data_IF_535748053944
#
_entry.id   IF_535748053944
#
_cell.length_a   1.000
_cell.length_b   1.000
_cell.length_c   1.000
_cell.angle_alpha   90.00
_cell.angle_beta   90.00
_cell.angle_gamma   90.00
#
_symmetry.space_group_name_H-M   'P 1'
#
loop_
_entity.id
_entity.type
_entity.pdbx_description
1 polymer ?
#
# COMPACT_ATOMS: atom_id res chain seq x y z
N UNK A 1 -5.46 -3.24 4.25
CA UNK A 1 -4.33 -2.73 3.85
C UNK A 1 -3.55 -3.76 3.74
N UNK A 2 -2.11 -3.96 3.19
CA UNK A 2 -1.31 -4.93 2.77
C UNK A 2 0.27 -3.78 2.70
N UNK A 3 1.31 -4.16 3.36
CA UNK A 3 2.66 -3.57 3.16
C UNK A 3 3.93 -5.13 2.88
N UNK A 4 4.26 -4.38 1.73
CA UNK A 4 5.05 -5.73 1.93
C UNK A 4 6.55 -4.69 1.87
N UNK A 5 7.66 -5.99 2.67
CA UNK A 5 8.94 -5.41 2.65
C UNK A 5 9.92 -6.81 2.04
N UNK A 6 10.86 -6.12 1.63
CA UNK A 6 12.54 -6.88 1.71
C UNK A 6 13.21 -6.52 1.91
N UNK A 7 14.24 -7.45 2.31
CA UNK A 7 15.24 -7.17 3.01
C UNK A 7 16.53 -7.14 1.58
N UNK A 8 17.06 -6.14 1.62
CA UNK A 8 18.28 -6.04 0.56
C UNK A 8 19.96 -5.20 1.16
N UNK A 9 20.86 -6.04 0.84
CA UNK A 9 22.28 -5.42 1.06
C UNK A 9 22.48 -4.45 -0.02
N UNK A 10 22.61 -3.01 0.73
CA UNK A 10 23.22 -1.89 0.18
C UNK A 10 24.71 -2.05 0.07
N UNK A 11 25.45 -1.66 -0.62
CA UNK A 11 27.27 -1.97 -0.23
C UNK A 11 27.74 -0.17 0.86
N UNK A 12 26.71 0.57 0.58
CA UNK A 12 27.49 2.00 1.11
C UNK A 12 26.94 1.84 2.41
N UNK A 13 25.06 1.36 2.63
CA UNK A 13 25.05 1.36 3.59
C UNK A 13 24.01 -0.04 4.81
N UNK A 14 24.65 -1.04 4.05
CA UNK A 14 24.84 -2.12 5.12
C UNK A 14 23.12 -2.76 4.63
N UNK A 15 22.22 -3.71 5.19
CA UNK A 15 21.28 -4.28 5.36
C UNK A 15 20.18 -3.09 5.22
N UNK A 16 19.18 -2.73 4.49
CA UNK A 16 17.99 -1.71 4.04
C UNK A 16 17.29 -3.01 3.96
N UNK A 17 15.93 -2.39 4.14
CA UNK A 17 14.34 -2.58 3.82
C UNK A 17 14.19 -1.76 2.60
N UNK A 18 13.55 -2.24 1.81
CA UNK A 18 12.76 -1.41 0.68
C UNK A 18 11.46 -2.06 0.93
N UNK A 19 10.84 -0.97 0.46
CA UNK A 19 8.86 -1.34 0.38
C UNK A 19 8.86 -1.90 -0.95
N UNK A 20 8.07 -2.69 -1.00
CA UNK A 20 7.92 -3.51 -2.49
C UNK A 20 6.44 -2.80 -2.94
N UNK A 21 5.17 -3.47 -2.28
CA UNK A 21 4.60 -2.34 -2.25
C UNK A 21 3.17 -1.83 -1.14
N UNK A 22 2.29 -1.06 -1.19
CA UNK A 22 1.88 -0.94 -0.43
C UNK A 22 0.10 -0.84 -1.16
N UNK A 23 -0.41 -1.71 -0.69
CA UNK A 23 -2.07 -2.14 -1.22
C UNK A 23 -3.29 -1.68 -0.41
N UNK A 24 -4.08 -0.90 -0.54
CA UNK A 24 -5.16 -0.40 -0.03
C UNK A 24 -6.40 -1.54 -0.86
N UNK A 25 -7.15 -1.64 0.20
CA UNK A 25 -8.32 -2.49 -0.35
C UNK A 25 -10.03 -2.56 0.30
N UNK A 26 -10.82 -2.14 -0.49
CA UNK A 26 -12.29 -2.17 -0.21
C UNK A 26 -12.94 -3.04 -0.85
N UNK A 27 -14.49 -3.24 -0.35
CA UNK A 27 -15.22 -3.99 -1.19
C UNK A 27 -16.30 -3.24 -1.74
N UNK A 28 -15.90 -4.12 -3.42
CA UNK A 28 -16.76 -2.96 -4.44
C UNK A 28 -17.49 -4.35 -4.72
N UNK A 29 -19.11 -3.75 -5.58
CA UNK A 29 -19.85 -4.56 -5.94
C UNK A 29 -21.18 -3.67 -5.11
N UNK A 30 -22.48 -5.02 -5.23
CA UNK A 30 -23.47 -4.57 -4.58
C UNK A 30 -24.37 -5.82 -3.62
N UNK A 31 -24.23 -5.22 -2.03
CA UNK A 31 -24.82 -6.99 -1.29
C UNK A 31 -23.81 -7.98 -1.58
N UNK A 32 -24.26 -9.05 -1.36
CA UNK A 32 -23.48 -10.48 -1.72
C UNK A 32 -22.97 -10.83 -2.56
N UNK A 33 -22.41 -9.79 -4.00
CA UNK A 33 -21.96 -9.43 -4.90
C UNK A 33 -20.83 -8.26 -4.53
N UNK A 34 -20.47 -8.01 -3.37
CA UNK A 34 -19.09 -7.52 -3.05
C UNK A 34 -18.07 -7.81 -2.55
N UNK A 35 -16.97 -7.86 -3.27
CA UNK A 35 -15.54 -8.48 -3.17
C UNK A 35 -14.39 -7.76 -3.25
N UNK A 36 -13.70 -8.44 -2.16
CA UNK A 36 -12.06 -7.11 -1.91
C UNK A 36 -11.73 -7.31 -2.95
N UNK A 37 -11.69 -5.88 -3.11
CA UNK A 37 -10.72 -5.68 -4.39
C UNK A 37 -9.56 -4.58 -4.23
N UNK A 38 -8.53 -4.53 -4.93
CA UNK A 38 -7.67 -3.90 -4.84
C UNK A 38 -8.27 -2.24 -5.18
N UNK A 39 -8.66 -1.13 -4.01
CA UNK A 39 -9.10 0.32 -4.46
C UNK A 39 -7.23 0.98 -4.57
N UNK A 40 -5.94 0.59 -3.67
CA UNK A 40 -5.44 1.76 -4.35
C UNK A 40 -4.26 0.89 -4.05
N UNK A 41 -2.82 0.89 -5.25
CA UNK A 41 -2.24 0.01 -4.90
C UNK A 41 -0.61 0.70 -5.86
N UNK A 42 -0.16 1.01 -5.04
CA UNK A 42 1.41 1.52 -5.31
C UNK A 42 2.25 0.64 -4.99
N UNK A 43 2.75 -0.20 -6.68
CA UNK A 43 3.86 -0.80 -6.32
C UNK A 43 5.29 -0.46 -7.08
N UNK A 44 6.15 -0.55 -6.09
CA UNK A 44 7.45 0.12 -6.17
C UNK A 44 8.07 -0.44 -6.82
N UNK A 45 7.72 -1.72 -6.59
CA UNK A 45 9.19 -2.37 -7.73
C UNK A 45 8.70 -2.84 -9.57
N UNK A 46 7.47 -2.12 -9.82
CA UNK A 46 6.94 -2.46 -10.99
C UNK A 46 6.51 -0.71 -11.39
N UNK A 47 7.20 0.19 -10.30
CA UNK A 47 6.76 1.69 -10.68
C UNK A 47 5.36 2.22 -11.08
N UNK A 48 4.54 1.38 -10.36
CA UNK A 48 3.33 1.47 -10.88
C UNK A 48 1.87 2.05 -9.84
N UNK A 49 1.11 2.69 -10.07
CA UNK A 49 -0.28 3.13 -9.14
C UNK A 49 -1.57 2.33 -9.65
N UNK A 50 -1.94 1.56 -9.48
CA UNK A 50 -3.34 1.18 -9.96
C UNK A 50 -4.28 0.91 -9.13
N UNK A 51 -5.67 1.87 -9.69
CA UNK A 51 -6.59 1.99 -8.60
C UNK A 51 -8.00 1.59 -9.62
N UNK A 52 -8.86 1.44 -9.14
CA UNK A 52 -10.19 1.12 -9.77
C UNK A 52 -10.85 1.36 -11.27
N UNK A 53 -9.64 2.80 -11.36
CA UNK A 53 -9.95 3.28 -13.12
C UNK A 53 -8.95 2.95 -13.69
N UNK A 54 -7.93 2.28 -13.46
CA UNK A 54 -6.48 1.60 -14.26
C UNK A 54 -5.32 1.61 -13.53
N UNK A 55 -4.49 1.47 -14.63
CA UNK A 55 -2.82 1.52 -14.39
C UNK A 55 -2.39 2.70 -14.34
N UNK A 56 -1.22 4.00 -14.03
CA UNK A 56 -0.91 5.03 -14.18
C UNK A 56 0.43 4.99 -13.56
N UNK A 57 1.81 5.49 -14.44
CA UNK A 57 2.75 5.53 -13.58
C UNK A 57 2.77 6.09 -11.97
N UNK A 58 3.55 5.50 -11.04
CA UNK A 58 4.17 5.61 -10.12
C UNK A 58 4.29 7.31 -9.23
N UNK A 59 4.81 7.77 -10.03
CA UNK A 59 5.05 8.97 -10.15
C UNK A 59 3.85 10.26 -10.63
N UNK A 60 2.84 9.61 -11.09
CA UNK A 60 1.12 10.48 -10.71
C UNK A 60 0.67 9.97 -9.72
N UNK A 61 0.96 9.23 -9.14
CA UNK A 61 0.60 9.10 -7.49
C UNK A 61 0.82 9.90 -6.20
N UNK A 62 1.55 11.04 -6.76
CA UNK A 62 2.17 12.03 -5.19
C UNK A 62 0.42 12.31 -4.25
N UNK A 63 0.72 13.14 -5.38
CA UNK A 63 -1.06 13.79 -4.74
C UNK A 63 -2.09 12.76 -3.61
N UNK A 64 -2.13 11.78 -4.45
CA UNK A 64 -3.06 10.79 -3.89
C UNK A 64 -2.27 10.38 -2.59
N UNK A 65 -0.99 9.48 -2.96
CA UNK A 65 -0.13 9.26 -1.58
C UNK A 65 -0.16 10.17 -0.48
N UNK A 66 0.21 11.33 -0.72
CA UNK A 66 -0.22 11.96 0.68
C UNK A 66 -0.92 12.20 1.43
N UNK A 67 -2.32 12.31 0.97
CA UNK A 67 -3.78 12.41 1.53
C UNK A 67 -3.56 11.03 1.92
N UNK A 68 -3.66 9.99 1.20
CA UNK A 68 -3.44 8.46 1.72
C UNK A 68 -2.81 8.23 3.26
N UNK A 69 -1.73 8.58 2.66
CA UNK A 69 -0.38 8.74 4.13
C UNK A 69 -1.12 9.33 5.33
N UNK A 70 -1.50 10.49 5.18
CA UNK A 70 -2.02 11.15 6.66
C UNK A 70 -3.13 10.39 7.17
N UNK A 71 -4.14 9.98 6.23
CA UNK A 71 -5.31 9.16 6.80
C UNK A 71 -4.83 8.01 7.32
N UNK A 72 -4.10 7.21 6.63
CA UNK A 72 -3.48 6.15 7.13
C UNK A 72 -2.79 6.15 8.78
N UNK A 73 -2.07 7.25 8.64
CA UNK A 73 -1.19 7.30 9.76
C UNK A 73 -2.27 8.17 11.44
N UNK A 74 -3.34 8.86 10.90
CA UNK A 74 -4.08 9.35 12.04
C UNK A 74 -5.22 8.03 12.00
N UNK A 75 -5.47 7.01 11.51
CA UNK A 75 -6.34 5.82 11.88
C UNK A 75 -5.14 5.01 12.52
N UNK A 76 -4.20 5.00 11.67
CA UNK A 76 -3.06 3.81 12.62
C UNK A 76 -2.70 4.44 13.89
N UNK A 77 -1.93 5.51 14.29
CA UNK A 77 -1.36 5.82 15.45
C UNK A 77 -2.42 6.61 16.05
N UNK A 78 -3.65 7.56 15.43
CA UNK A 78 -4.06 8.16 16.36
C UNK A 78 -5.33 7.91 16.99
N UNK A 79 -6.20 6.88 16.36
CA UNK A 79 -7.50 6.31 16.48
C UNK A 79 -7.16 4.68 16.97
N UNK A 80 -6.03 4.15 16.23
CA UNK A 80 -5.68 3.03 16.37
C UNK A 80 -6.83 1.84 16.01
N UNK A 81 -6.63 2.28 14.77
CA UNK A 81 -8.34 1.73 14.04
C UNK A 81 -8.20 -0.39 13.37
N UNK A 82 -6.58 -0.12 13.56
CA UNK A 82 -6.12 -1.66 12.81
C UNK A 82 -5.61 -2.71 13.69
N UNK A 83 -6.10 -3.82 13.77
CA UNK A 83 -5.15 -4.96 14.21
C UNK A 83 -4.11 -5.48 13.32
N UNK A 84 -2.66 -5.09 13.90
CA UNK A 84 -1.75 -5.84 12.79
C UNK A 84 -1.40 -7.02 13.16
N UNK A 85 -0.60 -7.68 11.94
CA UNK A 85 0.02 -8.87 12.00
C UNK A 85 1.08 -8.48 11.04
N UNK A 86 2.26 -9.35 11.86
CA UNK A 86 3.30 -9.76 10.55
C UNK A 86 3.57 -10.79 9.99
N UNK A 87 4.10 -11.06 8.97
CA UNK A 87 4.73 -12.55 8.72
C UNK A 87 5.72 -12.48 8.02
N UNK A 88 6.81 -13.56 8.08
CA UNK A 88 8.04 -13.45 7.54
C UNK A 88 7.89 -14.48 6.50
N UNK A 89 8.33 -15.03 5.95
CA UNK A 89 8.65 -15.88 4.81
C UNK A 89 10.00 -16.52 4.46
#
# INVERSE_FOLDING_TARGET
MEVRLEKETNAEHGDQWRICYITDFSNVGIGYMAELTKELDFDFDSGIFQHLMGVTPLEQARGIYQVWEQNFLAYSLGIKAYQVTLTTE
#
